data_IF_575529967459
#
_entry.id   IF_575529967459
#
_cell.length_a   1.000
_cell.length_b   1.000
_cell.length_c   1.000
_cell.angle_alpha   90.00
_cell.angle_beta   90.00
_cell.angle_gamma   90.00
#
_symmetry.space_group_name_H-M   'P 1'
#
loop_
_entity.id
_entity.type
_entity.pdbx_description
1 polymer ?
#
# COMPACT_ATOMS: atom_id res chain seq x y z
N UNK A 1 2.89 -5.56 46.03
CA UNK A 1 2.23 -6.32 46.99
C UNK A 1 1.18 -6.74 46.44
N UNK A 2 0.06 -5.75 45.49
CA UNK A 2 -1.16 -6.38 45.21
C UNK A 2 -1.24 -7.71 44.08
N UNK A 3 -0.32 -8.04 43.10
CA UNK A 3 0.20 -9.49 42.50
C UNK A 3 -0.12 -10.60 43.37
N UNK A 4 0.28 -10.30 44.18
CA UNK A 4 1.04 -11.28 45.52
C UNK A 4 -1.01 -11.65 46.19
N UNK A 5 -1.26 -10.32 46.80
CA UNK A 5 -2.70 -10.51 46.89
C UNK A 5 -3.60 -11.46 46.04
N UNK A 6 -4.04 -10.87 45.13
CA UNK A 6 -4.68 -11.52 43.83
C UNK A 6 -4.29 -13.15 43.61
N UNK A 7 -2.81 -13.59 43.77
CA UNK A 7 -2.43 -14.82 43.39
C UNK A 7 -2.88 -15.94 44.74
N UNK A 8 -2.91 -15.18 45.76
CA UNK A 8 -3.19 -15.64 47.08
C UNK A 8 -4.45 -15.96 47.19
N UNK A 9 -5.69 -15.42 46.51
CA UNK A 9 -6.86 -15.50 46.43
C UNK A 9 -7.00 -16.44 45.44
N UNK A 10 -6.64 -16.33 44.20
CA UNK A 10 -6.46 -17.36 42.79
C UNK A 10 -6.08 -18.77 43.75
N UNK A 11 -5.28 -18.79 44.23
CA UNK A 11 -4.75 -20.49 44.65
C UNK A 11 -5.76 -20.48 45.97
N UNK A 12 -6.74 -19.83 46.50
CA UNK A 12 -8.24 -19.78 47.62
C UNK A 12 -9.14 -20.77 46.72
N UNK A 13 -9.22 -19.96 45.63
CA UNK A 13 -10.55 -20.52 44.66
C UNK A 13 -9.77 -19.60 43.37
N UNK A 14 -9.75 -20.58 42.22
CA UNK A 14 -9.45 -20.46 41.06
C UNK A 14 -10.79 -20.17 40.19
N UNK A 15 -11.56 -20.15 40.15
CA UNK A 15 -12.96 -19.47 39.76
C UNK A 15 -13.45 -18.18 39.46
N UNK A 16 -12.93 -17.59 40.74
CA UNK A 16 -12.80 -15.65 40.80
C UNK A 16 -12.17 -14.84 39.64
N UNK A 17 -12.75 -14.79 38.42
CA UNK A 17 -12.89 -14.39 37.00
C UNK A 17 -12.40 -12.84 37.21
N UNK A 18 -12.64 -12.21 37.63
CA UNK A 18 -12.54 -10.71 38.22
C UNK A 18 -11.07 -10.69 38.72
N UNK A 19 -10.37 -11.54 39.83
CA UNK A 19 -9.15 -11.84 40.29
C UNK A 19 -8.18 -11.77 39.11
N UNK A 20 -8.62 -12.17 38.11
CA UNK A 20 -7.71 -12.66 36.83
C UNK A 20 -7.58 -10.67 36.65
N UNK A 21 -8.39 -10.45 36.17
CA UNK A 21 -8.48 -9.22 35.71
C UNK A 21 -7.92 -8.29 36.27
N UNK A 22 -8.01 -8.21 37.89
CA UNK A 22 -7.33 -7.35 38.66
C UNK A 22 -6.01 -7.97 38.72
N UNK A 23 -5.39 -9.11 38.62
CA UNK A 23 -4.03 -9.28 38.48
C UNK A 23 -3.24 -8.73 37.23
N UNK A 24 -4.38 -8.79 36.19
CA UNK A 24 -3.60 -8.45 35.02
C UNK A 24 -3.30 -6.67 35.01
N UNK A 25 -4.20 -6.11 35.53
CA UNK A 25 -4.29 -4.57 35.86
C UNK A 25 -3.04 -4.54 36.58
N UNK A 26 -2.71 -5.21 37.65
CA UNK A 26 -1.47 -4.86 38.84
C UNK A 26 0.03 -5.28 37.69
N UNK A 27 0.05 -6.49 36.94
CA UNK A 27 0.92 -6.54 35.96
C UNK A 27 1.25 -5.36 35.16
N UNK A 28 -0.05 -4.73 34.07
CA UNK A 28 -0.03 -3.77 33.64
C UNK A 28 0.98 -2.21 34.25
N UNK A 29 0.79 -1.96 35.42
CA UNK A 29 1.08 -1.19 35.90
C UNK A 29 2.38 -1.41 36.06
N UNK A 30 3.13 -2.68 36.34
CA UNK A 30 4.77 -2.87 36.48
C UNK A 30 5.03 -3.37 35.03
N UNK A 31 4.55 -2.94 33.62
CA UNK A 31 5.02 -3.34 32.60
C UNK A 31 5.15 -4.48 31.67
N UNK A 32 4.84 -5.76 32.91
CA UNK A 32 4.61 -7.45 32.70
C UNK A 32 3.58 -7.49 31.84
N UNK A 33 3.75 -7.11 30.35
CA UNK A 33 2.44 -6.81 29.56
C UNK A 33 2.54 -8.52 29.12
N UNK A 34 3.18 -9.39 29.22
CA UNK A 34 3.43 -11.06 28.76
C UNK A 34 2.54 -11.94 30.49
N UNK A 35 2.54 -11.45 31.87
CA UNK A 35 1.93 -11.81 32.80
C UNK A 35 0.44 -11.19 32.57
N UNK A 36 0.37 -9.86 32.31
CA UNK A 36 -1.11 -9.36 31.95
C UNK A 36 -1.45 -9.93 30.73
N UNK A 37 -1.41 -10.48 29.77
CA UNK A 37 -1.89 -11.11 28.81
C UNK A 37 -2.60 -12.09 28.94
N UNK A 38 -1.75 -12.91 29.77
CA UNK A 38 -2.17 -14.84 30.10
C UNK A 38 -2.98 -14.87 30.64
N UNK A 39 -3.07 -13.28 31.95
CA UNK A 39 -4.39 -12.83 32.93
C UNK A 39 -5.46 -12.96 32.42
N UNK A 40 -5.40 -11.71 31.19
CA UNK A 40 -6.57 -11.30 30.44
C UNK A 40 -7.21 -12.55 29.95
N UNK A 41 -6.59 -13.51 29.28
CA UNK A 41 -6.69 -14.77 28.66
C UNK A 41 -7.41 -15.41 28.86
N UNK A 42 -6.81 -16.10 30.76
CA UNK A 42 -7.35 -16.29 31.53
C UNK A 42 -9.37 -16.23 31.65
N UNK A 43 -9.23 -14.90 31.59
CA UNK A 43 -10.84 -14.02 32.31
C UNK A 43 -11.24 -14.19 31.40
N UNK A 44 -11.08 -13.82 29.81
CA UNK A 44 -11.68 -13.60 28.23
C UNK A 44 -12.35 -15.67 28.80
N UNK A 45 -11.83 -16.62 29.08
CA UNK A 45 -12.00 -17.86 28.64
C UNK A 45 -12.73 -18.38 29.67
N UNK A 46 -12.97 -18.24 30.73
CA UNK A 46 -14.50 -17.95 31.97
C UNK A 46 -15.66 -17.02 30.92
N UNK A 47 -15.25 -15.79 30.98
CA UNK A 47 -16.53 -14.87 30.35
C UNK A 47 -16.01 -14.57 29.30
N UNK A 48 -16.51 -15.24 28.08
CA UNK A 48 -16.33 -14.95 26.96
C UNK A 48 -17.20 -13.73 25.93
N UNK A 49 -18.39 -13.68 26.71
CA UNK A 49 -19.38 -12.60 26.00
C UNK A 49 -18.56 -11.13 26.87
N UNK A 50 -17.43 -11.00 27.85
CA UNK A 50 -17.19 -9.88 28.47
C UNK A 50 -16.42 -9.32 27.76
N UNK A 51 -16.95 -8.29 26.72
CA UNK A 51 -16.32 -7.39 25.88
C UNK A 51 -14.87 -6.93 26.24
N UNK A 52 -15.09 -6.24 27.70
CA UNK A 52 -13.96 -5.75 28.77
C UNK A 52 -12.62 -6.22 28.62
N UNK A 53 -13.24 -7.61 29.07
CA UNK A 53 -11.70 -8.41 29.20
C UNK A 53 -10.93 -8.50 27.53
N UNK A 54 -11.57 -8.58 26.55
CA UNK A 54 -11.23 -8.35 25.06
C UNK A 54 -10.48 -7.29 24.77
N UNK A 55 -11.04 -6.08 24.91
CA UNK A 55 -10.83 -5.18 24.93
C UNK A 55 -8.92 -4.46 25.76
N UNK A 56 -9.38 -4.89 26.57
CA UNK A 56 -8.03 -4.40 27.47
C UNK A 56 -7.23 -6.01 27.21
N UNK A 57 -7.40 -7.15 26.67
CA UNK A 57 -6.36 -8.30 26.23
C UNK A 57 -5.67 -7.30 25.10
N UNK A 58 -6.70 -6.52 24.12
CA UNK A 58 -5.95 -5.99 22.71
C UNK A 58 -5.10 -5.07 22.91
N UNK A 59 -5.48 -4.26 24.09
CA UNK A 59 -4.58 -3.36 24.45
C UNK A 59 -3.49 -3.91 24.99
N UNK A 60 -3.10 -4.47 26.14
CA UNK A 60 -2.09 -4.85 26.58
C UNK A 60 -1.12 -5.62 25.42
N UNK A 61 -1.53 -6.43 24.34
CA UNK A 61 -0.51 -6.80 22.99
C UNK A 61 -0.64 -5.80 22.30
N UNK A 62 -1.00 -4.89 22.13
CA UNK A 62 -0.76 -3.44 21.16
C UNK A 62 0.58 -3.03 22.39
N UNK A 63 0.69 -2.82 23.74
CA UNK A 63 1.66 -2.42 24.61
C UNK A 63 3.07 -3.02 24.30
N UNK A 64 2.55 -4.50 24.12
CA UNK A 64 4.06 -5.51 24.16
C UNK A 64 4.84 -5.06 22.96
N UNK A 65 3.22 -5.35 22.19
CA UNK A 65 3.61 -5.19 20.71
C UNK A 65 4.74 -3.72 20.65
N UNK A 66 3.97 -2.80 20.79
CA UNK A 66 4.89 -1.71 21.18
C UNK A 66 6.49 -1.40 21.42
N UNK A 67 6.50 -2.31 22.62
CA UNK A 67 7.65 -2.16 23.02
C UNK A 67 8.81 -3.24 22.70
N UNK A 68 8.48 -4.08 21.65
CA UNK A 68 8.59 -4.88 20.73
C UNK A 68 9.58 -4.28 19.44
N UNK A 69 8.24 -3.57 18.91
CA UNK A 69 8.46 -2.37 18.10
C UNK A 69 9.96 -1.98 18.03
N UNK A 70 9.66 -1.26 19.32
CA UNK A 70 10.63 -0.08 20.15
C UNK A 70 12.15 -0.81 20.16
N UNK A 71 12.15 -1.94 20.52
CA UNK A 71 13.66 -3.13 20.49
C UNK A 71 14.00 -3.75 19.67
N UNK A 72 13.65 -2.95 18.09
CA UNK A 72 13.69 -3.57 16.55
C UNK A 72 13.33 -5.31 16.77
N UNK A 73 12.80 -5.65 17.60
CA UNK A 73 12.08 -6.83 18.02
C UNK A 73 10.73 -7.26 16.72
N UNK A 74 11.12 -6.91 15.67
CA UNK A 74 10.14 -6.90 14.62
C UNK A 74 9.85 -8.15 14.26
N UNK A 75 10.08 -9.42 14.03
CA UNK A 75 9.24 -10.88 13.86
C UNK A 75 8.23 -10.85 15.33
N UNK A 76 8.94 -10.52 16.27
CA UNK A 76 7.94 -10.73 17.43
C UNK A 76 7.01 -9.55 17.87
N UNK A 77 7.35 -8.18 17.74
CA UNK A 77 6.18 -7.49 17.18
C UNK A 77 5.27 -8.02 16.11
N UNK A 78 5.88 -8.23 15.18
CA UNK A 78 4.59 -8.81 14.20
C UNK A 78 3.56 -9.86 14.65
N UNK A 79 4.44 -11.19 15.47
CA UNK A 79 3.43 -12.04 16.12
C UNK A 79 2.32 -11.67 16.98
N UNK A 80 2.93 -10.37 17.96
CA UNK A 80 1.97 -9.96 19.00
C UNK A 80 0.78 -9.09 18.66
N UNK A 81 0.95 -8.04 17.31
CA UNK A 81 0.16 -7.59 16.70
C UNK A 81 -0.64 -8.24 15.74
N UNK A 82 -0.25 -9.25 15.24
CA UNK A 82 -1.01 -10.25 14.64
C UNK A 82 -2.16 -11.20 15.37
N UNK A 83 -1.87 -11.77 16.49
CA UNK A 83 -2.61 -11.83 17.36
C UNK A 83 -3.62 -11.08 17.68
N UNK A 84 -3.60 -9.39 17.83
CA UNK A 84 -4.54 -8.23 18.53
C UNK A 84 -5.57 -8.18 17.13
N UNK A 85 -4.81 -8.20 16.21
CA UNK A 85 -5.31 -8.44 14.99
C UNK A 85 -6.72 -9.53 15.00
N UNK A 86 -6.63 -10.59 15.31
CA UNK A 86 -7.62 -11.80 14.77
C UNK A 86 -8.73 -11.79 16.06
N UNK A 87 -8.07 -10.94 17.48
CA UNK A 87 -9.26 -10.79 18.10
C UNK A 87 -9.69 -10.18 17.91
N UNK A 88 -9.67 -8.53 17.20
CA UNK A 88 -10.56 -7.48 16.83
C UNK A 88 -10.18 -7.47 15.74
N UNK A 89 -10.73 -8.05 14.20
CA UNK A 89 -10.03 -7.66 12.84
C UNK A 89 -11.28 -6.41 12.53
N UNK A 90 -12.15 -5.81 13.00
CA UNK A 90 -12.35 -4.58 12.99
C UNK A 90 -11.64 -3.60 12.68
N UNK A 91 -10.48 -3.60 13.83
CA UNK A 91 -10.15 -2.74 14.18
C UNK A 91 -8.22 -2.54 13.48
N UNK A 92 -8.53 -1.38 12.27
CA UNK A 92 -7.51 -1.28 10.78
C UNK A 92 -5.87 -0.96 11.87
N UNK A 93 -5.65 -0.95 13.30
CA UNK A 93 -4.73 -0.38 14.16
C UNK A 93 -3.65 -1.42 14.19
N UNK A 94 -4.40 -2.00 14.56
CA UNK A 94 -3.53 -3.98 14.49
C UNK A 94 -2.65 -3.41 13.22
N UNK A 95 -3.74 -3.76 12.22
CA UNK A 95 -2.85 -4.17 10.93
C UNK A 95 -2.02 -3.39 10.19
N UNK A 96 -2.16 -1.78 10.80
CA UNK A 96 -1.49 -1.35 10.63
C UNK A 96 0.10 -1.64 11.27
N UNK A 97 0.19 -1.59 12.38
CA UNK A 97 1.10 -2.03 13.08
C UNK A 97 1.75 -3.29 12.32
N UNK A 98 0.99 -4.50 11.90
CA UNK A 98 1.67 -5.12 11.21
C UNK A 98 2.15 -4.73 10.09
N UNK A 99 1.70 -4.17 9.46
CA UNK A 99 2.74 -3.33 8.12
C UNK A 99 3.72 -2.93 8.34
N UNK A 100 4.00 -1.88 9.63
CA UNK A 100 5.00 -1.18 9.82
C UNK A 100 6.41 -2.87 10.21
N UNK A 101 5.24 -3.31 11.48
CA UNK A 101 6.84 -4.61 11.16
C UNK A 101 7.11 -4.87 9.72
N UNK A 102 6.17 -5.70 9.13
CA UNK A 102 6.74 -6.36 7.21
C UNK A 102 7.27 -5.33 6.52
N UNK A 103 7.18 -4.21 7.03
CA UNK A 103 8.11 -2.91 6.14
C UNK A 103 9.28 -3.04 6.79
N UNK A 104 9.73 -2.95 8.15
CA UNK A 104 11.06 -2.80 8.90
C UNK A 104 11.77 -4.14 8.62
N UNK A 105 10.75 -5.41 8.26
CA UNK A 105 11.60 -6.36 8.07
C UNK A 105 12.03 -6.97 6.14
N UNK A 106 11.44 -5.69 5.43
CA UNK A 106 11.55 -5.80 4.49
C UNK A 106 10.84 -7.12 3.74
N UNK A 107 9.72 -7.03 4.34
CA UNK A 107 8.94 -8.62 3.86
C UNK A 107 8.12 -7.33 3.05
N UNK A 108 8.07 -7.04 1.30
CA UNK A 108 7.88 -6.03 0.89
C UNK A 108 6.53 -6.98 0.62
N UNK A 109 6.55 -8.21 -0.04
CA UNK A 109 5.31 -8.74 -0.86
C UNK A 109 4.35 -9.39 0.25
N UNK A 110 4.63 -9.02 1.23
CA UNK A 110 3.80 -10.16 2.53
C UNK A 110 2.92 -8.44 2.82
N UNK A 111 3.96 -7.31 3.21
CA UNK A 111 3.13 -6.46 3.11
C UNK A 111 2.29 -6.03 2.15
N UNK A 112 2.64 -5.87 0.84
CA UNK A 112 1.54 -5.52 -0.01
C UNK A 112 0.27 -6.57 -0.29
N UNK A 113 0.57 -7.61 0.00
CA UNK A 113 -0.77 -8.64 0.07
C UNK A 113 -1.62 -8.08 1.14
N UNK A 114 -1.19 -7.11 2.60
CA UNK A 114 -1.89 -7.17 3.38
C UNK A 114 -2.76 -5.74 3.04
N UNK A 115 -1.65 -5.03 2.50
CA UNK A 115 -2.78 -3.55 2.12
C UNK A 115 -3.54 -3.81 1.38
N UNK A 116 -3.33 -4.74 0.05
CA UNK A 116 -4.59 -5.09 -0.85
C UNK A 116 -5.34 -5.59 -0.41
N UNK A 117 -5.49 -6.43 0.86
CA UNK A 117 -6.79 -7.15 1.63
C UNK A 117 -7.40 -5.77 1.95
N UNK A 118 -6.96 -5.02 2.94
CA UNK A 118 -7.40 -3.88 3.00
C UNK A 118 -8.47 -3.04 2.13
N UNK A 119 -7.88 -2.65 1.32
CA UNK A 119 -8.38 -1.87 -0.22
C UNK A 119 -9.49 -2.76 -0.65
N UNK A 120 -9.44 -4.01 0.05
CA UNK A 120 -10.57 -4.59 -1.22
C UNK A 120 -11.68 -4.86 -0.06
N UNK A 121 -11.58 -4.43 1.46
CA UNK A 121 -12.49 -4.50 2.35
C UNK A 121 -12.99 -3.12 2.39
N UNK A 122 -12.56 -2.20 1.16
CA UNK A 122 -13.48 -1.09 1.32
C UNK A 122 -12.71 -0.06 2.82
N UNK A 123 -12.13 -0.38 3.37
CA UNK A 123 -11.24 0.15 4.78
C UNK A 123 -10.03 1.27 4.12
N UNK A 124 -10.41 2.58 3.46
CA UNK A 124 -9.81 3.40 2.32
C UNK A 124 -9.76 4.09 3.79
N UNK A 125 -8.24 4.74 3.10
CA UNK A 125 -7.99 6.05 3.10
C UNK A 125 -7.00 6.22 2.47
N UNK A 126 -6.52 8.45 1.66
CA UNK A 126 -5.35 8.40 0.90
C UNK A 126 -3.84 8.02 1.35
N UNK A 127 -3.65 7.45 3.20
CA UNK A 127 -2.52 7.01 3.22
C UNK A 127 -2.46 5.42 2.86
N UNK A 128 -3.59 4.15 2.95
CA UNK A 128 -3.27 3.40 2.46
C UNK A 128 -3.22 3.29 0.92
N UNK A 129 -3.46 3.73 0.33
CA UNK A 129 -3.12 4.08 -0.97
C UNK A 129 -2.16 4.48 -1.76
N UNK A 130 -1.65 5.26 -0.53
CA UNK A 130 -0.33 5.59 -0.95
C UNK A 130 0.67 4.76 -0.27
N UNK A 131 0.90 4.12 0.66
CA UNK A 131 1.31 3.04 1.20
C UNK A 131 1.73 1.94 -0.14
N UNK A 132 0.10 1.51 -0.73
CA UNK A 132 0.11 0.85 -1.58
C UNK A 132 1.52 0.76 -3.36
N UNK A 133 0.72 2.36 -3.46
CA UNK A 133 1.69 2.96 -4.50
C UNK A 133 3.20 3.03 -3.88
N UNK A 134 3.69 3.04 -2.75
CA UNK A 134 5.15 3.51 -2.52
C UNK A 134 5.61 1.70 -3.05
N UNK A 135 4.70 0.60 -2.46
CA UNK A 135 5.40 -0.75 -2.41
C UNK A 135 5.37 -1.06 -4.32
N UNK A 136 4.33 -0.78 -4.81
CA UNK A 136 4.20 -0.77 -6.16
C UNK A 136 5.62 0.19 -7.23
N UNK A 137 5.88 0.90 -6.72
CA UNK A 137 6.94 1.85 -6.70
C UNK A 137 8.16 1.09 -6.57
N UNK A 138 8.72 0.50 -5.35
CA UNK A 138 9.59 -0.22 -4.72
C UNK A 138 9.80 -1.82 -5.93
N UNK A 139 9.02 -2.26 -6.18
CA UNK A 139 8.63 -3.22 -6.82
C UNK A 139 8.29 -3.14 -8.70
N UNK A 140 9.28 -1.92 -8.77
CA UNK A 140 9.55 -1.91 -10.15
C UNK A 140 7.71 -1.67 -10.98
N UNK A 141 6.35 -1.92 -10.25
CA UNK A 141 5.17 -1.77 -10.93
C UNK A 141 4.51 -0.54 -11.21
N UNK A 142 5.04 0.51 -12.20
CA UNK A 142 4.99 2.10 -12.14
C UNK A 142 3.43 1.94 -12.36
N UNK A 143 2.63 1.15 -13.04
CA UNK A 143 1.15 1.34 -13.89
C UNK A 143 0.47 1.52 -12.72
N UNK A 144 0.70 0.37 -11.77
CA UNK A 144 -0.12 -0.09 -10.62
C UNK A 144 0.50 1.24 -9.61
N UNK A 145 1.47 1.62 -9.44
CA UNK A 145 1.81 2.91 -8.61
C UNK A 145 1.13 4.64 -9.01
N UNK A 146 0.58 4.26 -10.25
CA UNK A 146 -0.05 6.11 -10.74
C UNK A 146 -1.32 5.48 -10.30
N UNK A 147 -1.94 4.61 -10.77
CA UNK A 147 -3.27 4.10 -10.35
C UNK A 147 -3.36 4.40 -8.85
N UNK A 148 -2.93 4.05 -8.01
CA UNK A 148 -3.03 4.25 -6.25
C UNK A 148 -2.68 5.35 -5.91
N UNK A 149 -1.51 6.57 -6.77
CA UNK A 149 -1.17 7.82 -6.11
C UNK A 149 -2.87 8.55 -6.93
N UNK A 150 -3.34 8.30 -8.17
CA UNK A 150 -4.57 8.68 -8.56
C UNK A 150 -5.70 8.56 -7.77
N UNK A 151 -5.99 7.32 -6.56
CA UNK A 151 -7.12 7.06 -5.91
C UNK A 151 -6.83 7.74 -4.73
N UNK A 152 -5.27 7.43 -4.07
CA UNK A 152 -5.01 8.72 -3.07
C UNK A 152 -5.26 10.30 -3.04
N UNK A 153 -4.79 10.69 -4.60
CA UNK A 153 -5.62 12.28 -4.44
C UNK A 153 -6.69 12.62 -5.04
N UNK A 154 -7.62 11.47 -5.45
CA UNK A 154 -9.07 11.62 -5.54
C UNK A 154 -9.71 11.31 -4.11
N UNK A 155 -9.03 10.62 -2.92
CA UNK A 155 -9.80 10.99 -2.20
C UNK A 155 -9.01 12.13 -0.77
N UNK A 156 -7.51 12.60 -0.97
CA UNK A 156 -7.15 13.48 -0.16
C UNK A 156 -6.35 14.37 -1.49
N UNK A 157 -7.11 15.37 -2.33
CA UNK A 157 -6.46 16.50 -2.96
C UNK A 157 -5.64 17.23 -2.84
N UNK A 158 -5.02 17.44 -1.42
CA UNK A 158 -3.66 18.04 -1.13
C UNK A 158 -2.57 17.30 -0.32
N UNK A 159 -3.05 15.93 -0.10
CA UNK A 159 -1.90 14.70 -0.01
C UNK A 159 -0.82 15.19 -0.66
N UNK A 160 0.35 15.71 0.14
CA UNK A 160 1.88 16.35 -0.55
C UNK A 160 2.45 15.36 -1.47
N UNK A 161 2.53 14.02 -0.30
CA UNK A 161 3.39 12.94 -0.99
C UNK A 161 2.70 12.10 -2.01
N UNK A 162 1.67 12.14 -2.16
CA UNK A 162 1.30 11.69 -3.81
C UNK A 162 0.88 12.46 -5.16
N UNK A 163 1.16 14.02 -4.80
CA UNK A 163 1.70 14.87 -5.51
C UNK A 163 2.95 14.59 -6.63
N UNK A 164 3.35 15.05 -4.85
CA UNK A 164 5.46 15.37 -5.67
C UNK A 164 5.71 13.39 -6.09
N UNK A 165 5.09 12.44 -5.51
CA UNK A 165 5.69 10.74 -5.85
C UNK A 165 5.08 10.76 -7.75
N UNK A 166 3.67 11.48 -8.04
CA UNK A 166 2.83 11.44 -9.48
C UNK A 166 3.37 12.61 -10.16
N UNK A 167 4.10 13.15 -9.79
CA UNK A 167 4.91 14.66 -10.56
C UNK A 167 5.90 14.04 -10.69
N UNK A 168 7.25 13.31 -10.21
CA UNK A 168 7.97 12.78 -11.05
C UNK A 168 7.72 11.39 -11.59
N UNK A 169 6.57 10.77 -11.68
CA UNK A 169 6.14 9.49 -12.77
C UNK A 169 5.73 10.27 -13.64
N UNK A 170 5.20 11.30 -13.85
CA UNK A 170 4.90 12.32 -14.97
C UNK A 170 5.91 12.92 -16.10
N UNK A 171 6.84 13.34 -14.87
CA UNK A 171 8.13 13.70 -15.98
C UNK A 171 8.83 12.95 -15.95
N UNK A 172 9.45 11.45 -15.68
CA UNK A 172 9.61 10.24 -16.52
C UNK A 172 8.84 9.80 -17.93
N UNK A 173 7.68 10.44 -17.69
CA UNK A 173 6.63 9.67 -18.43
C UNK A 173 7.10 10.23 -19.92
N UNK A 174 7.46 12.00 -19.51
CA UNK A 174 7.65 12.65 -20.77
C UNK A 174 8.75 12.62 -20.93
N UNK A 175 9.96 12.52 -20.17
CA UNK A 175 11.40 12.19 -20.76
C UNK A 175 11.54 10.86 -21.76
N UNK A 176 10.69 9.95 -21.19
CA UNK A 176 10.77 8.26 -21.76
C UNK A 176 9.62 9.15 -23.53
N UNK A 177 8.97 9.22 -23.62
CA UNK A 177 8.30 9.94 -24.71
C UNK A 177 9.15 10.47 -25.51
N UNK A 178 10.13 11.46 -24.71
CA UNK A 178 11.03 12.73 -25.96
C UNK A 178 12.43 11.57 -26.27
N UNK A 179 12.67 11.16 -25.59
CA UNK A 179 13.86 9.71 -25.71
C UNK A 179 13.36 8.94 -27.18
N UNK A 180 12.13 8.39 -26.61
CA UNK A 180 11.51 7.67 -28.07
C UNK A 180 11.24 7.98 -29.05
N UNK A 181 10.92 9.60 -29.38
CA UNK A 181 10.82 10.46 -30.38
C UNK A 181 12.30 10.26 -31.34
N UNK A 182 12.83 10.93 -30.22
CA UNK A 182 14.30 10.76 -31.37
C UNK A 182 14.97 9.46 -31.78
N UNK A 183 15.09 8.21 -31.20
CA UNK A 183 15.11 7.21 -31.18
C UNK A 183 14.15 6.71 -32.60
N UNK A 184 12.90 7.36 -32.58
CA UNK A 184 11.85 6.78 -34.09
C UNK A 184 12.69 7.59 -34.90
N UNK A 185 13.10 8.62 -34.82
CA UNK A 185 13.82 9.67 -35.99
C UNK A 185 15.10 9.17 -36.66
N UNK A 186 15.86 8.45 -35.26
CA UNK A 186 16.96 7.56 -35.96
C UNK A 186 17.03 6.69 -36.46
N UNK A 187 15.89 5.92 -36.98
CA UNK A 187 15.44 4.75 -37.62
C UNK A 187 15.47 3.53 -36.73
N UNK A 188 15.87 3.67 -35.10
CA UNK A 188 15.67 2.91 -33.74
C UNK A 188 14.93 2.34 -33.60
N UNK A 189 13.83 1.89 -34.30
CA UNK A 189 12.37 1.87 -33.84
C UNK A 189 12.06 0.87 -32.42
N UNK A 190 13.09 -0.17 -32.31
CA UNK A 190 12.93 -1.09 -30.97
C UNK A 190 13.09 -0.62 -30.20
N UNK A 191 13.70 0.43 -29.67
CA UNK A 191 14.49 1.25 -28.74
C UNK A 191 13.52 2.08 -28.39
N UNK A 192 13.10 2.87 -29.69
CA UNK A 192 11.89 3.73 -29.22
C UNK A 192 10.52 3.21 -28.64
N UNK A 193 10.03 1.94 -29.08
CA UNK A 193 8.94 1.09 -28.78
C UNK A 193 9.30 0.84 -27.26
N UNK A 194 10.67 0.43 -27.01
CA UNK A 194 11.08 0.13 -25.64
C UNK A 194 11.19 1.65 -24.56
N UNK A 195 10.96 2.40 -25.30
CA UNK A 195 10.90 3.92 -24.31
C UNK A 195 9.61 4.27 -24.61
N UNK A 196 8.68 4.15 -25.18
CA UNK A 196 7.43 4.78 -25.35
C UNK A 196 6.75 3.32 -24.48
N UNK A 197 6.55 2.32 -24.52
CA UNK A 197 5.77 1.28 -23.56
C UNK A 197 6.37 1.91 -21.67
N UNK A 198 7.84 2.11 -21.42
CA UNK A 198 8.51 2.34 -20.27
C UNK A 198 7.30 3.87 -19.93
N UNK A 199 7.37 5.07 -20.63
CA UNK A 199 6.18 6.24 -20.47
C UNK A 199 4.76 5.92 -20.22
N UNK A 200 4.38 5.00 -21.40
CA UNK A 200 2.94 4.49 -20.72
C UNK A 200 2.73 3.79 -19.65
N UNK A 201 3.83 3.17 -18.93
CA UNK A 201 4.11 2.29 -17.69
C UNK A 201 3.85 3.18 -16.12
N UNK A 202 4.63 4.83 -16.65
CA UNK A 202 4.70 5.73 -16.14
C UNK A 202 3.38 6.56 -15.95
N UNK A 203 2.59 7.21 -17.16
CA UNK A 203 1.22 7.51 -17.22
C UNK A 203 0.47 6.77 -17.74
N UNK A 204 -0.33 5.45 -17.22
CA UNK A 204 -1.06 4.92 -18.09
C UNK A 204 -1.89 5.51 -18.55
N UNK A 205 -2.51 6.71 -18.05
CA UNK A 205 -3.48 7.84 -18.40
C UNK A 205 -3.97 8.32 -19.44
N UNK A 206 -2.23 8.94 -19.94
CA UNK A 206 -2.70 9.65 -21.45
C UNK A 206 -2.75 8.64 -22.31
N UNK A 207 -3.49 9.39 -23.26
CA UNK A 207 -4.16 8.14 -24.47
C UNK A 207 -2.86 8.97 -25.45
N UNK A 208 -2.36 10.01 -24.91
CA UNK A 208 -1.02 10.28 -26.36
C UNK A 208 -0.47 9.65 -26.20
N UNK A 209 0.30 8.83 -25.24
CA UNK A 209 1.21 7.62 -25.53
C UNK A 209 1.13 6.90 -26.02
N UNK A 210 -0.34 6.12 -26.00
CA UNK A 210 -0.68 4.81 -27.22
C UNK A 210 -0.52 5.06 -28.48
N UNK A 211 -1.12 6.34 -28.66
CA UNK A 211 -1.39 6.91 -30.13
C UNK A 211 -0.25 7.21 -30.64
N UNK A 212 0.81 7.92 -30.13
CA UNK A 212 2.44 7.98 -30.64
C UNK A 212 3.17 6.33 -30.61
N UNK A 213 2.95 5.97 -29.65
CA UNK A 213 3.10 4.30 -29.84
C UNK A 213 2.71 3.36 -31.27
N UNK A 214 1.51 3.39 -31.54
CA UNK A 214 0.59 2.99 -32.40
C UNK A 214 1.77 3.68 -33.90
N UNK A 215 2.03 4.71 -34.11
CA UNK A 215 2.79 5.24 -35.18
C UNK A 215 3.88 4.59 -35.16
N UNK A 216 4.60 4.31 -33.96
CA UNK A 216 5.96 3.98 -34.25
C UNK A 216 5.87 2.34 -34.45
N UNK A 217 5.00 1.57 -34.01
CA UNK A 217 4.91 0.42 -34.38
C UNK A 217 4.32 0.21 -35.90
N UNK A 218 3.55 1.15 -37.05
CA UNK A 218 3.05 0.96 -37.88
C UNK A 218 3.66 1.66 -39.00
N UNK A 219 4.33 2.51 -38.69
CA UNK A 219 4.98 3.25 -39.88
C UNK A 219 6.37 3.52 -40.09
N UNK A 220 7.28 2.97 -41.31
CA UNK A 220 8.65 3.45 -40.87
C UNK A 220 9.09 4.89 -40.35
N UNK A 221 10.48 5.03 -40.44
CA UNK A 221 11.23 6.46 -39.91
C UNK A 221 11.08 7.69 -40.37
N UNK A 222 11.27 7.47 -42.09
CA UNK A 222 10.98 8.23 -42.90
C UNK A 222 9.43 9.09 -43.09
N UNK A 223 8.39 8.05 -42.69
CA UNK A 223 6.85 8.60 -42.55
C UNK A 223 7.13 9.56 -41.66
N UNK A 224 7.79 9.02 -40.06
CA UNK A 224 7.47 9.63 -38.78
C UNK A 224 8.10 10.72 -38.56
N UNK A 225 9.59 11.21 -39.75
CA UNK A 225 9.84 12.80 -39.82
C UNK A 225 9.03 13.40 -40.67
N UNK A 226 8.30 12.85 -41.40
CA UNK A 226 7.22 13.95 -42.14
C UNK A 226 6.49 14.23 -41.62
N UNK A 227 5.95 13.32 -40.96
CA UNK A 227 4.60 13.72 -39.47
C UNK A 227 5.66 14.57 -38.28
N UNK A 228 6.77 14.32 -37.94
CA UNK A 228 7.22 15.42 -36.60
C UNK A 228 7.42 16.78 -37.45
N UNK A 229 8.00 16.99 -38.99
CA UNK A 229 8.01 18.32 -38.86
C UNK A 229 7.01 19.29 -39.22
N UNK A 230 5.93 18.69 -39.51
CA UNK A 230 4.54 19.37 -39.99
C UNK A 230 4.20 19.57 -38.71
N UNK A 231 4.14 19.24 -37.84
CA UNK A 231 3.35 19.33 -36.38
C UNK A 231 3.75 20.08 -35.24
N UNK A 232 4.72 21.00 -35.80
CA UNK A 232 5.01 22.74 -35.51
C UNK A 232 3.73 23.74 -35.33
N UNK A 233 2.72 23.29 -35.75
CA UNK A 233 2.17 24.51 -36.27
C UNK A 233 0.59 23.89 -34.98
N UNK A 234 0.33 23.21 -34.25
CA UNK A 234 -0.99 22.91 -33.50
C UNK A 234 -1.93 22.05 -34.26
N UNK A 235 -1.80 21.50 -35.43
CA UNK A 235 -2.50 20.79 -35.65
C UNK A 235 -2.09 19.26 -35.77
N UNK A 236 -2.97 18.45 -34.83
CA UNK A 236 -3.08 17.17 -34.79
C UNK A 236 -3.14 16.06 -35.23
N UNK A 237 -1.72 16.62 -36.41
CA UNK A 237 -1.34 14.96 -37.34
C UNK A 237 -1.36 13.61 -37.46
N UNK A 238 -1.59 13.28 -35.79
CA UNK A 238 -1.73 11.94 -35.36
C UNK A 238 -3.28 11.61 -36.03
N UNK A 239 -4.10 12.07 -35.82
CA UNK A 239 -5.78 12.41 -36.27
C UNK A 239 -6.14 12.04 -37.83
N UNK A 240 -4.99 12.55 -39.02
CA UNK A 240 -5.23 13.17 -39.68
C UNK A 240 -4.29 11.80 -41.00
N UNK A 241 -3.83 10.82 -40.33
CA UNK A 241 -3.65 9.56 -40.32
C UNK A 241 -4.38 8.48 -39.87
N UNK A 242 -5.05 8.73 -38.87
CA UNK A 242 -6.11 7.82 -38.06
C UNK A 242 -6.89 7.83 -39.24
N UNK A 243 -7.45 9.16 -39.60
CA UNK A 243 -8.35 9.09 -40.53
C UNK A 243 -8.36 8.33 -42.00
N UNK A 244 -7.34 8.21 -42.52
CA UNK A 244 -7.10 7.78 -43.33
C UNK A 244 -7.15 6.19 -43.50
N UNK A 245 -6.66 5.58 -42.26
CA UNK A 245 -6.82 4.24 -41.86
C UNK A 245 -8.08 3.86 -41.64
N UNK A 246 -8.85 5.10 -41.41
CA UNK A 246 -10.40 4.45 -41.15
C UNK A 246 -11.89 4.36 -41.98
N UNK A 247 -11.60 4.71 -43.33
CA UNK A 247 -12.17 4.61 -44.41
C UNK A 247 -12.14 3.00 -45.15
N UNK A 248 -13.37 2.34 -45.77
CA UNK A 248 -14.60 2.94 -45.65
C UNK A 248 -15.53 1.67 -44.85
N UNK A 249 -15.84 2.08 -43.22
CA UNK A 249 -16.55 1.14 -42.40
C UNK A 249 -18.12 1.85 -42.01
N UNK A 250 -18.51 3.27 -42.17
CA UNK A 250 -19.27 3.91 -42.14
C UNK A 250 -19.67 4.55 -43.20
N UNK A 251 -20.48 4.02 -44.12
CA UNK A 251 -21.61 4.63 -44.78
C UNK A 251 -22.62 3.27 -44.85
#
# INVERSE_FOLDING_TARGET
MAVLFFSRALHLDSQLVDFYALRAEAYIQLCDFSSAAQNLRRACSFQPENTKYLERLTLVLYLQGQCLFEECAFPDALKVFSQASMLQPEKASFRYRCMACLLALERYQDCLSLVTKEVMLGMTNADVFMLRARLYNFLQKPSLCYRDLHSALLLDPKHSQAKVLLQMMVDQAQQARQDAGILAVQGKLQHALQRINCAIENNPLDPRLFLFRYCVGKYPSWVLLYAFTLGGSGLNLPIALLLRDLGPFFF
#
